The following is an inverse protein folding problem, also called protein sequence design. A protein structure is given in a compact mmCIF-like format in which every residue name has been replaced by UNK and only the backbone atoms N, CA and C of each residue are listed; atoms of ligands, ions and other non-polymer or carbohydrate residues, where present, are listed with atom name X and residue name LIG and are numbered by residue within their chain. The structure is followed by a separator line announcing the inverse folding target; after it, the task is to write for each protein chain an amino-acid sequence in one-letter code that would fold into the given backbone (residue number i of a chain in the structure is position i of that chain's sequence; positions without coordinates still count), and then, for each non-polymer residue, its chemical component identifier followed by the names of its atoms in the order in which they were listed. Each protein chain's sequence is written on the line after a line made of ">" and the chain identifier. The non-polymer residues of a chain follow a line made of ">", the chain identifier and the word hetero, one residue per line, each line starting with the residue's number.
data_IF_241466521005
#
_entry.id   IF_241466521005
#
_cell.length_a   1.000
_cell.length_b   1.000
_cell.length_c   1.000
_cell.angle_alpha   90.00
_cell.angle_beta   90.00
_cell.angle_gamma   90.00
#
_symmetry.space_group_name_H-M   'P 1'
#
loop_
_entity.id
_entity.type
_entity.pdbx_description
1 polymer ?
#
# COMPACT_ATOMS: atom_id res chain seq x y z
N UNK A 1 14.43 24.25 -10.05
CA UNK A 1 13.76 24.59 -11.01
C UNK A 1 13.29 22.93 -11.62
N UNK A 2 12.72 22.45 -10.10
CA UNK A 2 12.50 20.78 -10.36
C UNK A 2 11.55 20.51 -9.53
N UNK A 3 10.83 20.98 -8.80
CA UNK A 3 9.53 21.24 -7.61
C UNK A 3 8.68 21.52 -7.92
N UNK A 4 8.26 22.04 -9.05
CA UNK A 4 7.08 22.61 -9.87
C UNK A 4 6.22 21.68 -10.55
N UNK A 5 6.46 20.39 -10.89
CA UNK A 5 5.96 19.63 -11.70
C UNK A 5 4.81 18.50 -11.11
N UNK A 6 5.37 18.45 -9.48
CA UNK A 6 4.32 17.88 -8.81
C UNK A 6 3.11 18.24 -7.88
N UNK A 7 2.95 19.20 -8.11
CA UNK A 7 1.58 19.66 -7.46
C UNK A 7 1.02 20.72 -7.80
N UNK A 8 0.83 21.25 -9.11
CA UNK A 8 0.16 21.91 -10.05
C UNK A 8 0.66 21.96 -11.93
N UNK A 9 -0.14 21.54 -12.41
CA UNK A 9 -0.33 21.58 -13.99
C UNK A 9 -1.31 20.31 -14.24
N UNK A 10 -2.25 20.07 -15.23
CA UNK A 10 -2.92 19.33 -16.05
C UNK A 10 -2.71 18.41 -16.44
N UNK A 11 -3.38 17.49 -16.26
CA UNK A 11 -4.97 17.73 -16.89
C UNK A 11 -5.94 17.71 -15.40
N UNK A 12 -7.21 18.40 -15.66
CA UNK A 12 -7.82 18.86 -14.90
C UNK A 12 -9.12 18.00 -16.11
N UNK A 13 -9.33 16.63 -15.91
CA UNK A 13 -10.27 15.83 -16.66
C UNK A 13 -10.13 14.95 -15.84
N UNK A 14 -9.62 14.48 -14.93
CA UNK A 14 -9.23 13.10 -14.16
C UNK A 14 -10.61 12.59 -13.26
N UNK A 15 -11.29 12.12 -13.33
CA UNK A 15 -12.73 11.58 -12.49
C UNK A 15 -12.69 11.68 -11.04
N UNK A 16 -13.15 12.48 -10.46
CA UNK A 16 -12.96 12.27 -9.02
C UNK A 16 -12.08 10.61 -8.16
N UNK A 17 -11.30 11.10 -7.62
CA UNK A 17 -11.53 9.84 -6.86
C UNK A 17 -12.07 9.15 -6.05
N UNK A 18 -12.67 8.26 -6.03
CA UNK A 18 -14.36 7.32 -5.60
C UNK A 18 -13.92 7.31 -3.90
N UNK A 19 -15.27 8.17 -3.83
CA UNK A 19 -14.81 7.71 -1.80
C UNK A 19 -14.39 6.71 -0.96
N UNK A 20 -13.92 5.19 -1.78
CA UNK A 20 -13.51 4.07 -1.29
C UNK A 20 -11.90 4.40 -0.69
N UNK A 21 -11.37 5.29 -1.68
CA UNK A 21 -10.03 4.96 -1.98
C UNK A 21 -9.15 6.02 -0.50
N UNK A 22 -10.20 6.03 0.66
CA UNK A 22 -8.94 7.39 1.72
C UNK A 22 -9.00 6.96 3.07
N UNK A 23 -9.58 5.56 3.34
CA UNK A 23 -9.55 5.27 4.49
C UNK A 23 -8.74 3.61 4.98
N UNK A 24 -9.09 3.02 4.13
CA UNK A 24 -9.05 1.43 4.01
C UNK A 24 -7.98 0.78 3.56
N UNK A 25 -6.51 1.58 2.64
CA UNK A 25 -5.46 0.56 2.36
C UNK A 25 -4.96 0.15 3.47
N UNK A 26 -5.23 -1.24 4.01
CA UNK A 26 -3.67 -2.02 4.70
C UNK A 26 -2.84 -2.47 3.50
N UNK A 27 -1.80 -2.57 4.31
CA UNK A 27 -0.55 -2.98 3.36
C UNK A 27 -0.67 -2.48 2.24
N UNK A 28 0.14 -3.14 1.57
CA UNK A 28 0.92 -2.62 0.06
C UNK A 28 -0.30 -2.33 -1.22
N UNK A 29 -1.50 -2.23 -0.77
CA UNK A 29 -2.98 -2.76 -1.57
C UNK A 29 -2.27 -0.97 -2.09
N UNK A 30 -2.05 -0.08 -1.87
CA UNK A 30 -2.07 1.51 -2.16
C UNK A 30 -0.73 1.28 -2.91
N UNK A 31 0.45 0.54 -3.22
CA UNK A 31 1.29 0.34 -3.98
C UNK A 31 1.03 -0.27 -5.25
N UNK A 32 0.04 -1.29 -5.34
CA UNK A 32 -0.12 -2.33 -6.04
C UNK A 32 -1.27 -1.75 -7.08
N UNK A 33 -1.87 -0.62 -6.52
CA UNK A 33 -2.96 -0.05 -7.48
C UNK A 33 -2.84 0.04 -9.07
N UNK A 34 -3.81 -0.31 -9.71
CA UNK A 34 -3.77 0.30 -11.19
C UNK A 34 -3.60 1.76 -11.74
N UNK A 35 -4.07 2.80 -10.61
CA UNK A 35 -4.21 4.38 -10.86
C UNK A 35 -4.01 4.68 -9.81
N UNK A 36 -2.06 5.50 -9.64
CA UNK A 36 -1.39 6.78 -8.83
C UNK A 36 -1.08 5.93 -7.65
N UNK A 37 -0.01 4.63 -8.60
CA UNK A 37 0.40 3.81 -7.17
C UNK A 37 1.42 4.62 -6.22
N UNK A 38 1.36 4.16 -4.86
CA UNK A 38 2.22 4.65 -3.81
C UNK A 38 3.58 4.21 -3.94
N UNK A 39 4.66 5.29 -4.46
CA UNK A 39 5.79 4.88 -4.78
C UNK A 39 6.48 5.10 -3.62
N UNK A 40 6.29 5.62 -2.30
CA UNK A 40 7.42 5.72 -1.06
C UNK A 40 6.83 4.61 -0.24
N UNK A 41 7.18 3.95 0.58
CA UNK A 41 6.78 3.29 1.53
C UNK A 41 6.12 4.10 2.83
N UNK A 42 7.19 4.99 3.08
CA UNK A 42 7.01 5.98 4.20
C UNK A 42 7.13 7.57 3.78
N UNK A 43 6.45 8.07 4.05
CA UNK A 43 6.07 9.65 3.78
C UNK A 43 7.03 10.67 4.23
N UNK A 44 8.27 10.94 3.98
CA UNK A 44 8.84 11.99 4.70
C UNK A 44 9.27 12.94 3.90
N UNK A 45 8.42 14.31 3.96
CA UNK A 45 8.83 15.41 3.15
C UNK A 45 9.63 16.49 4.18
N UNK A 46 10.20 17.41 2.56
CA UNK A 46 11.12 18.05 3.15
C UNK A 46 10.87 18.73 4.17
N UNK A 47 9.01 19.49 4.88
CA UNK A 47 9.04 20.14 5.49
C UNK A 47 9.36 19.16 7.09
N UNK A 48 8.98 18.07 7.09
CA UNK A 48 9.60 16.95 8.44
C UNK A 48 10.97 16.61 8.78
N UNK A 49 12.07 16.88 7.53
CA UNK A 49 13.32 16.90 7.57
C UNK A 49 13.98 18.20 8.07
N UNK A 50 13.65 19.02 7.51
CA UNK A 50 13.82 20.33 8.34
C UNK A 50 13.37 20.42 9.57
N UNK A 51 12.36 20.13 10.75
CA UNK A 51 11.31 20.34 11.67
C UNK A 51 12.66 19.53 12.57
N UNK A 52 13.41 18.54 12.12
CA UNK A 52 14.46 17.82 12.58
C UNK A 52 15.69 18.56 13.20
N UNK A 53 15.81 19.70 12.97
CA UNK A 53 16.66 20.75 13.17
C UNK A 53 18.32 20.49 12.37
N UNK A 54 19.98 20.87 12.72
CA UNK A 54 20.46 20.67 12.41
C UNK A 54 20.98 19.12 12.18
N UNK A 55 20.75 17.86 12.41
CA UNK A 55 20.89 16.57 11.96
C UNK A 55 19.90 16.15 11.36
N UNK A 56 19.06 16.80 10.92
CA UNK A 56 17.99 16.15 9.69
C UNK A 56 17.82 14.75 10.27
N UNK A 57 17.91 13.65 9.42
CA UNK A 57 17.64 12.58 9.44
C UNK A 57 18.70 11.30 9.93
N UNK A 58 19.80 12.51 9.88
CA UNK A 58 21.15 11.28 10.80
C UNK A 58 21.50 11.73 11.73
N UNK A 59 20.06 12.67 12.57
CA UNK A 59 20.20 12.36 14.17
C UNK A 59 19.25 11.60 14.81
N UNK A 60 18.66 12.36 16.13
CA UNK A 60 17.59 11.46 16.93
C UNK A 60 16.71 10.57 15.63
N UNK A 61 16.53 11.06 14.69
CA UNK A 61 15.00 10.25 13.62
C UNK A 61 16.28 8.71 13.18
N UNK A 62 17.62 8.28 12.51
CA UNK A 62 18.00 7.42 12.28
C UNK A 62 18.25 6.57 13.49
N UNK A 63 18.41 7.06 14.54
CA UNK A 63 19.24 6.35 16.15
C UNK A 63 17.38 5.69 16.28
N UNK A 64 16.46 6.42 16.48
CA UNK A 64 15.10 5.65 17.29
C UNK A 64 14.25 5.43 16.16
N UNK A 65 14.85 5.07 14.99
CA UNK A 65 14.07 3.77 13.81
C UNK A 65 15.03 2.51 14.03
N UNK A 66 16.20 2.69 13.95
CA UNK A 66 16.71 1.42 14.27
C UNK A 66 16.50 1.09 15.54
N UNK A 67 16.75 1.90 16.25
CA UNK A 67 16.11 1.03 17.77
C UNK A 67 14.69 0.40 17.98
N UNK A 68 13.78 1.42 17.36
CA UNK A 68 12.41 0.66 16.87
C UNK A 68 12.18 -1.27 16.50
N UNK A 69 13.30 -0.74 15.01
CA UNK A 69 13.03 -2.01 14.22
C UNK A 69 13.88 -3.15 14.89
N UNK A 70 14.89 -2.56 15.98
CA UNK A 70 15.36 -3.66 16.97
C UNK A 70 14.19 -4.80 17.80
N UNK A 71 13.29 -3.52 18.56
CA UNK A 71 12.50 -4.06 19.22
C UNK A 71 11.10 -5.27 18.26
N UNK A 72 10.98 -4.62 17.73
CA UNK A 72 10.28 -5.04 16.61
C UNK A 72 10.00 -6.20 15.86
N UNK A 73 11.74 -6.28 15.27
CA UNK A 73 12.22 -7.84 15.24
C UNK A 73 12.49 -8.50 16.00
N UNK A 74 12.60 -8.56 17.28
CA UNK A 74 13.14 -8.91 18.37
C UNK A 74 11.50 -9.68 18.96
N UNK A 75 10.51 -8.95 18.77
CA UNK A 75 9.02 -9.27 19.18
C UNK A 75 8.27 -9.74 18.14
N UNK A 76 8.83 -10.21 16.74
CA UNK A 76 8.14 -10.73 15.72
C UNK A 76 7.10 -11.50 15.82
N UNK A 77 7.14 -12.19 16.82
CA UNK A 77 5.92 -13.50 16.98
C UNK A 77 4.61 -13.43 17.79
N UNK A 78 4.68 -12.10 18.54
CA UNK A 78 3.70 -11.23 19.31
C UNK A 78 3.23 -10.52 17.97
N UNK A 79 3.84 -9.87 17.06
CA UNK A 79 3.25 -9.09 15.93
C UNK A 79 2.58 -9.90 14.46
N UNK A 80 3.39 -11.14 14.92
CA UNK A 80 2.50 -11.96 13.60
C UNK A 80 1.30 -12.26 14.16
N UNK A 81 1.07 -12.73 15.59
CA UNK A 81 -0.06 -13.12 16.26
C UNK A 81 -1.08 -12.50 16.08
N UNK A 82 -0.77 -11.22 16.43
CA UNK A 82 -1.59 -10.09 16.07
C UNK A 82 -2.04 -10.01 14.02
N UNK A 83 -1.31 -10.26 13.93
CA UNK A 83 -1.66 -10.17 12.17
C UNK A 83 -2.04 -11.28 11.73
N UNK A 84 -2.31 -12.34 12.31
CA UNK A 84 -2.74 -13.38 11.95
C UNK A 84 -4.40 -13.43 12.28
N UNK A 85 -4.39 -12.95 13.25
CA UNK A 85 -5.35 -12.69 13.75
C UNK A 85 -6.87 -11.54 13.00
N UNK A 86 -6.11 -10.55 12.66
CA UNK A 86 -6.89 -9.36 11.91
C UNK A 86 -7.19 -10.28 10.43
N UNK A 87 -6.45 -11.13 10.09
CA UNK A 87 -6.43 -12.50 8.46
C UNK A 87 -7.87 -13.40 9.09
N UNK A 88 -8.12 -13.59 10.62
CA UNK A 88 -8.95 -14.21 10.69
C UNK A 88 -10.27 -13.50 10.62
N UNK A 89 -10.19 -12.28 11.01
CA UNK A 89 -11.79 -11.70 10.90
C UNK A 89 -12.67 -11.62 9.72
N UNK A 90 -14.08 -11.82 9.89
CA UNK A 90 -14.78 -12.41 8.80
C UNK A 90 -14.70 -10.99 7.90
N UNK A 91 -14.28 -9.55 8.41
CA UNK A 91 -14.48 -8.48 7.80
C UNK A 91 -13.74 -8.64 6.30
N UNK A 92 -12.39 -9.15 6.54
CA UNK A 92 -11.59 -9.76 6.15
C UNK A 92 -11.34 -10.64 4.92
N UNK A 93 -12.04 -11.55 5.09
CA UNK A 93 -12.41 -12.67 4.68
C UNK A 93 -13.72 -12.26 3.63
N UNK A 94 -13.93 -11.89 3.43
CA UNK A 94 -15.55 -11.19 3.16
C UNK A 94 -14.82 -10.62 1.57
N UNK A 95 -13.93 -9.80 2.03
CA UNK A 95 -13.44 -9.27 0.57
C UNK A 95 -12.73 -9.56 -0.09
N UNK A 96 -11.72 -10.68 0.54
CA UNK A 96 -11.19 -11.84 -0.51
C UNK A 96 -12.01 -12.76 -1.25
N UNK A 97 -12.94 -13.21 -0.43
CA UNK A 97 -13.90 -14.01 -1.11
C UNK A 97 -14.38 -13.22 -2.40
N UNK A 98 -14.84 -12.10 -2.22
CA UNK A 98 -15.53 -11.05 -3.24
C UNK A 98 -14.38 -10.96 -4.58
N UNK A 99 -12.59 -10.42 -4.23
CA UNK A 99 -12.07 -10.79 -5.28
C UNK A 99 -11.75 -11.49 -5.62
N UNK A 100 -11.60 -12.92 -5.27
CA UNK A 100 -11.35 -14.54 -6.33
C UNK A 100 -12.46 -14.84 -6.63
N UNK A 101 -14.31 -14.53 -6.17
CA UNK A 101 -15.30 -14.56 -7.05
C UNK A 101 -15.11 -13.94 -8.49
N UNK A 102 -14.55 -11.98 -8.05
CA UNK A 102 -14.73 -11.53 -9.57
C UNK A 102 -13.32 -12.05 -10.66
N UNK A 103 -12.31 -12.45 -9.70
CA UNK A 103 -11.41 -13.51 -10.35
C UNK A 103 -11.25 -14.27 -11.31
N UNK A 104 -12.28 -15.16 -10.92
CA UNK A 104 -13.13 -16.92 -11.42
C UNK A 104 -14.01 -16.62 -12.68
N UNK A 105 -14.34 -15.06 -12.33
CA UNK A 105 -15.68 -15.20 -13.15
C UNK A 105 -14.99 -14.44 -14.42
N UNK A 106 -13.60 -13.88 -14.55
CA UNK A 106 -12.51 -13.66 -15.74
C UNK A 106 -11.64 -14.30 -16.05
N UNK A 107 -12.17 -15.44 -16.09
CA UNK A 107 -11.26 -16.53 -16.71
C UNK A 107 -11.71 -17.18 -17.88
N UNK A 108 -11.50 -17.06 -19.13
CA UNK A 108 -12.28 -16.93 -20.48
C UNK A 108 -12.00 -19.13 -20.88
N UNK A 109 -13.03 -19.06 -20.91
CA UNK A 109 -13.10 -20.80 -21.16
C UNK A 109 -12.38 -20.66 -22.72
N UNK A 110 -10.88 -20.92 -22.71
CA UNK A 110 -10.52 -21.68 -24.24
C UNK A 110 -11.20 -22.70 -24.29
N UNK A 111 -11.95 -22.50 -25.34
CA UNK A 111 -12.90 -23.84 -25.80
C UNK A 111 -11.56 -24.65 -26.34
N UNK A 112 -11.89 -26.13 -25.22
CA UNK A 112 -11.52 -27.52 -25.93
C UNK A 112 -12.56 -28.02 -27.13
N UNK A 113 -11.82 -26.93 -28.44
CA UNK A 113 -12.53 -28.15 -29.50
C UNK A 113 -11.61 -29.35 -29.81
N UNK A 114 -12.63 -30.58 -29.74
CA UNK A 114 -12.01 -31.52 -29.76
C UNK A 114 -11.27 -31.88 -31.31
N UNK A 115 -9.70 -31.46 -31.80
CA UNK A 115 -9.35 -32.07 -32.80
C UNK A 115 -9.62 -33.36 -33.41
N UNK A 116 -10.96 -33.72 -33.83
CA UNK A 116 -11.35 -35.23 -34.71
C UNK A 116 -11.81 -35.13 -35.97
N UNK A 117 -10.97 -35.81 -37.17
CA UNK A 117 -11.88 -36.56 -38.25
C UNK A 117 -12.58 -35.29 -39.07
#
# INVERSE_FOLDING_TARGET
>A
RTWRCYFMSSHYDDPKPTPDAAAGDCFEVAMKRDKFPEKVPFRLTRMLVEAMGVSKIEGTYRSTCERTMVILRENRDSLLTMLEAFLYDPLISSRLIELEAIKNAQRPQTDDKPADG
#
